data_IF_106441710241
#
_entry.id   IF_106441710241
#
_cell.length_a   1.000
_cell.length_b   1.000
_cell.length_c   1.000
_cell.angle_alpha   90.00
_cell.angle_beta   90.00
_cell.angle_gamma   90.00
#
_symmetry.space_group_name_H-M   'P 1'
#
loop_
_entity.id
_entity.type
_entity.pdbx_description
1 polymer ?
#
# COMPACT_ATOMS: atom_id res chain seq x y z
N UNK A 1 -7.59 4.35 16.95
CA UNK A 1 -7.19 4.94 16.20
C UNK A 1 -6.46 5.84 16.04
N UNK A 2 -5.02 6.57 15.86
CA UNK A 2 -3.66 7.19 15.61
C UNK A 2 -3.94 7.82 14.42
N UNK A 3 -4.40 9.08 13.87
CA UNK A 3 -3.75 9.28 12.62
C UNK A 3 -2.88 10.21 12.75
N UNK A 4 -2.15 10.07 11.38
CA UNK A 4 -0.50 11.37 11.20
C UNK A 4 -0.93 11.89 9.79
N UNK A 5 -0.70 13.20 9.56
CA UNK A 5 -0.59 13.35 8.06
C UNK A 5 0.18 14.79 7.92
N UNK A 6 0.67 14.77 6.81
CA UNK A 6 1.65 15.41 6.20
C UNK A 6 1.12 16.14 4.91
N UNK A 7 2.42 16.72 4.20
CA UNK A 7 1.95 16.72 2.64
C UNK A 7 2.30 15.80 1.85
N UNK A 8 1.56 15.20 1.35
CA UNK A 8 1.29 14.12 0.24
C UNK A 8 2.06 12.55 1.42
N UNK A 9 1.19 12.99 2.11
CA UNK A 9 1.43 11.42 2.86
C UNK A 9 0.14 11.82 4.34
N UNK A 10 -0.35 10.47 4.79
CA UNK A 10 -0.90 9.85 5.74
C UNK A 10 -0.38 8.82 6.40
N UNK A 11 -0.88 8.75 7.55
CA UNK A 11 -0.80 7.32 8.01
C UNK A 11 -1.38 7.29 9.54
N UNK A 12 -1.05 6.06 10.08
CA UNK A 12 -2.16 5.19 11.10
C UNK A 12 -1.78 4.10 11.74
N UNK A 13 -2.31 4.21 13.09
CA UNK A 13 -2.41 2.67 14.13
C UNK A 13 -3.22 2.45 14.57
N UNK A 14 -4.02 0.91 13.65
CA UNK A 14 -5.08 0.97 14.70
C UNK A 14 -4.86 -0.16 15.34
N UNK A 15 -5.00 0.35 16.69
CA UNK A 15 -5.28 -0.29 18.06
C UNK A 15 -5.43 -1.43 18.61
N UNK A 16 -6.90 -1.56 17.56
CA UNK A 16 -8.02 -2.69 17.51
C UNK A 16 -7.08 -3.71 17.13
N UNK A 17 -6.63 -3.87 15.78
CA UNK A 17 -5.74 -4.79 15.00
C UNK A 17 -4.03 -4.98 15.02
N UNK A 18 -3.65 -3.90 15.82
CA UNK A 18 -2.36 -3.89 16.30
C UNK A 18 -1.51 -3.68 14.94
N UNK A 19 -2.21 -3.28 13.32
CA UNK A 19 -1.60 -2.42 12.67
C UNK A 19 -1.31 -1.13 12.21
N UNK A 20 -0.25 -1.05 11.38
CA UNK A 20 0.39 0.33 11.00
C UNK A 20 -0.16 0.30 9.40
N UNK A 21 -0.55 1.73 9.16
CA UNK A 21 -1.37 1.62 7.67
C UNK A 21 -0.46 3.37 6.94
N UNK A 22 0.15 3.24 5.98
CA UNK A 22 0.44 4.68 5.75
C UNK A 22 0.36 4.85 4.10
N UNK A 23 0.17 6.05 3.65
CA UNK A 23 -0.27 6.37 2.07
C UNK A 23 0.53 7.46 1.59
N UNK A 24 1.35 7.46 0.61
CA UNK A 24 1.95 8.45 -0.06
C UNK A 24 1.00 8.68 -1.55
N UNK A 25 1.26 9.88 -1.60
CA UNK A 25 0.41 10.65 -2.60
C UNK A 25 1.38 11.24 -3.78
N UNK A 26 1.19 10.75 -4.77
CA UNK A 26 2.09 11.61 -6.30
C UNK A 26 1.31 12.22 -7.22
N UNK A 27 0.97 13.56 -7.41
CA UNK A 27 0.15 13.90 -8.78
C UNK A 27 -0.76 13.11 -9.46
N UNK A 28 -2.01 12.30 -8.33
CA UNK A 28 -3.27 11.64 -8.75
C UNK A 28 -2.95 10.48 -8.66
N UNK A 29 -1.82 10.05 -8.57
CA UNK A 29 -1.60 8.20 -8.19
C UNK A 29 -1.05 8.43 -6.43
N UNK A 30 -1.53 7.11 -5.95
CA UNK A 30 -1.17 7.14 -4.38
C UNK A 30 -1.24 5.50 -4.14
N UNK A 31 -0.46 5.48 -2.79
CA UNK A 31 0.24 4.13 -2.93
C UNK A 31 -0.07 3.68 -1.46
N UNK A 32 0.13 2.67 -1.33
CA UNK A 32 -0.49 2.00 0.42
C UNK A 32 0.19 1.03 1.02
N UNK A 33 0.46 1.35 2.20
CA UNK A 33 2.18 0.97 2.99
C UNK A 33 1.43 0.25 4.38
N UNK A 34 2.41 -0.88 4.67
CA UNK A 34 2.09 -1.25 5.63
C UNK A 34 3.65 -1.05 6.23
N UNK A 35 3.45 -0.37 7.84
CA UNK A 35 5.09 0.21 8.30
C UNK A 35 5.35 -0.02 9.69
N UNK A 36 6.33 -0.05 9.82
CA UNK A 36 6.56 -0.03 11.45
C UNK A 36 6.24 0.87 12.30
N UNK A 37 5.93 0.16 13.41
CA UNK A 37 5.29 1.40 14.85
C UNK A 37 6.49 1.95 14.94
N UNK A 38 8.12 1.90 14.29
CA UNK A 38 8.99 2.53 14.25
C UNK A 38 8.94 4.17 13.44
N UNK A 39 8.41 3.73 12.20
CA UNK A 39 8.23 4.44 11.24
C UNK A 39 7.04 5.52 10.98
N UNK A 40 6.02 4.75 12.12
CA UNK A 40 5.20 5.56 12.61
C UNK A 40 5.41 6.69 13.61
N UNK A 41 6.35 6.25 14.46
CA UNK A 41 6.97 6.96 15.65
C UNK A 41 7.82 8.55 14.06
N UNK A 42 8.29 8.09 13.80
CA UNK A 42 9.23 9.18 13.15
C UNK A 42 8.78 9.83 11.90
N UNK A 43 7.13 9.42 11.64
CA UNK A 43 6.34 11.06 11.00
C UNK A 43 6.18 11.48 11.85
N UNK A 44 7.05 13.14 11.88
CA UNK A 44 6.41 14.01 12.51
C UNK A 44 5.90 15.46 11.60
N UNK A 45 5.28 16.18 12.19
CA UNK A 45 4.36 17.55 11.89
C UNK A 45 5.30 18.19 10.68
N UNK A 46 6.64 18.18 10.77
CA UNK A 46 7.53 19.23 10.33
C UNK A 46 8.77 18.57 9.19
N UNK A 47 8.04 16.96 9.51
CA UNK A 47 9.11 16.15 8.11
C UNK A 47 8.33 16.70 6.59
N UNK A 48 9.14 16.52 5.82
CA UNK A 48 9.10 17.23 4.08
C UNK A 48 8.40 15.76 3.50
N UNK A 49 7.54 16.19 3.13
CA UNK A 49 6.88 14.98 2.04
C UNK A 49 7.91 13.85 1.37
N UNK A 50 8.79 14.37 0.99
CA UNK A 50 10.16 13.74 0.32
C UNK A 50 10.54 12.57 1.08
N UNK A 51 10.90 13.12 2.63
CA UNK A 51 11.79 12.37 3.55
C UNK A 51 10.63 11.48 4.29
N UNK A 52 9.67 11.95 4.54
CA UNK A 52 8.00 11.10 4.78
C UNK A 52 7.96 9.72 3.35
N UNK A 53 7.85 10.24 2.34
CA UNK A 53 7.71 9.25 1.80
C UNK A 53 8.49 8.05 1.32
N UNK A 54 9.77 8.41 2.43
CA UNK A 54 11.20 7.96 2.19
C UNK A 54 10.62 6.52 2.81
N UNK A 55 10.62 6.91 4.37
CA UNK A 55 10.61 6.13 5.34
C UNK A 55 8.86 5.20 4.98
N UNK A 56 8.46 5.87 4.66
CA UNK A 56 6.96 4.86 4.31
C UNK A 56 6.98 4.07 3.25
N UNK A 57 7.78 4.27 1.93
CA UNK A 57 8.76 3.41 1.13
C UNK A 57 9.19 2.22 1.39
N UNK A 58 9.88 2.49 2.81
CA UNK A 58 10.39 1.06 3.06
C UNK A 58 9.76 0.19 3.70
N UNK A 59 8.20 0.66 3.88
CA UNK A 59 7.37 -0.74 4.43
C UNK A 59 6.73 -1.82 3.33
N UNK A 60 6.15 -2.47 3.54
CA UNK A 60 5.53 -3.10 2.57
C UNK A 60 4.60 -2.87 1.98
N UNK A 61 4.76 -2.78 0.46
CA UNK A 61 3.13 -2.25 -0.01
C UNK A 61 2.18 -2.99 -0.15
N UNK A 62 1.13 -2.49 -0.01
CA UNK A 62 -0.20 -3.35 0.26
C UNK A 62 -1.19 -3.14 -1.20
N UNK A 63 -1.02 -1.58 -2.28
CA UNK A 63 -1.85 -1.28 -2.86
C UNK A 63 -1.59 -0.11 -3.81
N UNK A 64 -1.37 0.08 -5.24
CA UNK A 64 -1.04 1.45 -6.00
C UNK A 64 -2.14 1.97 -7.06
N UNK A 65 -2.74 3.04 -6.57
CA UNK A 65 -3.30 3.46 -7.67
C UNK A 65 -2.56 4.31 -8.56
N UNK A 66 -2.84 4.07 -9.90
CA UNK A 66 -1.36 4.84 -10.69
C UNK A 66 -2.42 5.07 -11.76
N UNK A 67 -1.98 6.67 -11.81
CA UNK A 67 -2.97 7.84 -13.01
C UNK A 67 -1.56 8.82 -13.50
N UNK A 68 -0.29 8.28 -13.92
CA UNK A 68 0.50 8.71 -14.37
C UNK A 68 -0.07 9.48 -15.82
N UNK A 69 -1.34 9.76 -15.81
CA UNK A 69 -1.58 10.58 -17.40
C UNK A 69 -0.92 10.07 -18.71
N UNK A 70 -0.43 9.24 -18.55
CA UNK A 70 -0.11 8.21 -19.79
C UNK A 70 -1.02 7.40 -20.24
N UNK A 71 -1.94 6.81 -19.59
CA UNK A 71 -3.42 6.22 -19.84
C UNK A 71 -4.33 6.17 -18.68
N UNK A 72 -5.23 5.09 -18.70
CA UNK A 72 -6.40 5.57 -18.18
C UNK A 72 -5.95 4.92 -16.48
N UNK A 73 -6.76 5.62 -15.70
CA UNK A 73 -6.18 4.90 -14.45
C UNK A 73 -5.95 3.71 -14.00
N UNK A 74 -5.68 3.18 -14.08
CA UNK A 74 -5.56 1.59 -13.06
C UNK A 74 -5.04 1.48 -11.56
N UNK A 75 -5.46 0.08 -10.85
CA UNK A 75 -5.53 -0.12 -9.23
C UNK A 75 -4.36 -1.90 -9.50
N UNK A 76 -3.13 -1.62 -8.63
CA UNK A 76 -2.53 -3.10 -8.35
C UNK A 76 -2.88 -3.22 -7.04
N UNK A 77 -4.01 -4.41 -6.98
CA UNK A 77 -3.92 -4.90 -5.48
C UNK A 77 -2.88 -5.99 -5.47
N UNK A 78 -1.82 -5.29 -4.01
CA UNK A 78 -0.73 -6.41 -3.70
C UNK A 78 -1.48 -7.38 -2.68
N UNK A 79 -2.11 -6.99 -1.21
CA UNK A 79 -2.87 -7.20 -0.61
C UNK A 79 -4.30 -7.26 -0.56
N UNK A 80 -5.26 -8.13 0.05
CA UNK A 80 -6.71 -7.63 -0.48
C UNK A 80 -7.07 -6.24 1.01
N UNK A 81 -6.32 -7.10 2.04
CA UNK A 81 -6.11 -6.67 3.87
C UNK A 81 -5.69 -4.57 3.47
N UNK A 82 -5.50 -4.49 2.53
CA UNK A 82 -5.14 -2.80 2.71
C UNK A 82 -5.94 -1.83 3.50
N UNK A 83 -7.29 -2.42 3.47
CA UNK A 83 -7.90 -1.66 3.85
C UNK A 83 -8.40 -1.35 5.62
N UNK A 84 -7.55 -2.42 5.88
CA UNK A 84 -7.35 -2.91 7.09
C UNK A 84 -6.22 -1.77 8.15
N UNK A 85 -5.39 -1.98 7.15
CA UNK A 85 -4.48 -1.14 7.55
C UNK A 85 -4.74 0.35 7.19
N UNK A 86 -5.42 0.83 6.06
CA UNK A 86 -5.67 1.90 5.57
C UNK A 86 -7.19 2.10 5.77
N UNK A 87 -7.91 2.64 6.86
CA UNK A 87 -8.94 2.90 7.16
C UNK A 87 -10.13 3.70 5.98
N UNK A 88 -9.44 4.50 5.38
CA UNK A 88 -9.57 5.58 4.32
C UNK A 88 -9.38 5.24 2.64
N UNK A 89 -8.67 4.22 2.93
CA UNK A 89 -8.77 3.28 1.21
C UNK A 89 -10.12 3.52 0.82
N UNK A 90 -10.69 3.51 0.01
CA UNK A 90 -12.03 3.18 -0.54
C UNK A 90 -11.83 1.88 -1.02
N UNK A 91 -13.17 1.48 -2.33
CA UNK A 91 -13.05 0.40 -3.19
C UNK A 91 -11.45 1.35 -3.69
N UNK A 92 -11.23 0.50 -4.97
CA UNK A 92 -10.77 0.57 -6.07
C UNK A 92 -11.17 1.23 -7.29
N UNK A 93 -10.74 2.78 -7.78
CA UNK A 93 -11.67 3.66 -8.45
C UNK A 93 -11.14 3.26 -10.04
N UNK A 94 -10.03 2.80 -10.61
CA UNK A 94 -10.09 1.99 -11.62
C UNK A 94 -9.64 1.08 -12.30
N UNK A 95 -8.98 0.41 -13.41
CA UNK A 95 -9.08 -0.98 -13.71
C UNK A 95 -8.21 -1.78 -12.78
N UNK A 96 -8.70 -2.96 -11.86
CA UNK A 96 -8.20 -3.70 -11.27
C UNK A 96 -7.13 -4.32 -12.41
N UNK A 97 -5.88 -4.74 -11.99
CA UNK A 97 -5.07 -5.69 -12.61
C UNK A 97 -5.37 -6.98 -12.31
N UNK A 98 -5.62 -7.86 -13.24
CA UNK A 98 -5.67 -9.62 -12.78
C UNK A 98 -4.56 -9.91 -12.35
N UNK A 99 -5.24 -10.83 -11.48
CA UNK A 99 -3.92 -11.60 -10.31
C UNK A 99 -2.78 -12.30 -10.69
N UNK A 100 -2.83 -12.82 -11.49
CA UNK A 100 -2.12 -13.59 -12.71
C UNK A 100 -0.89 -12.47 -13.34
N UNK A 101 -1.40 -11.29 -13.54
CA UNK A 101 -0.38 -10.12 -13.74
C UNK A 101 -0.02 -9.55 -12.83
N UNK A 102 -0.24 -9.25 -11.61
CA UNK A 102 0.39 -8.60 -10.67
C UNK A 102 0.85 -9.82 -10.00
N UNK A 103 1.24 -10.77 -9.88
CA UNK A 103 1.75 -12.44 -9.53
C UNK A 103 2.86 -12.13 -10.87
N UNK A 104 2.86 -12.05 -12.24
CA UNK A 104 4.07 -12.28 -12.75
C UNK A 104 5.05 -10.72 -12.36
N UNK A 105 4.15 -9.58 -12.14
CA UNK A 105 5.15 -8.32 -11.48
C UNK A 105 5.35 -8.60 -10.72
N UNK A 106 4.99 -9.01 -9.41
CA UNK A 106 5.56 -8.80 -8.25
C UNK A 106 6.96 -10.89 -7.96
N UNK A 107 7.00 -11.48 -9.06
CA UNK A 107 7.63 -12.42 -9.13
C UNK A 107 8.42 -11.73 -9.98
N UNK A 108 8.39 -11.42 -10.71
CA UNK A 108 9.89 -10.52 -11.79
C UNK A 108 10.34 -9.33 -11.04
N UNK A 109 9.65 -8.60 -10.47
CA UNK A 109 10.19 -6.73 -9.86
C UNK A 109 10.69 -7.50 -8.54
N UNK A 110 11.83 -7.25 -8.24
CA UNK A 110 12.54 -7.31 -6.65
C UNK A 110 11.81 -6.29 -6.35
N UNK A 111 10.87 -5.12 -6.19
CA UNK A 111 10.71 -4.55 -5.23
C UNK A 111 8.96 -4.87 -4.66
N UNK A 112 8.69 -5.86 -5.59
CA UNK A 112 7.13 -6.56 -4.26
C UNK A 112 7.40 -7.91 -3.84
N UNK A 113 8.78 -8.13 -3.64
CA UNK A 113 9.14 -10.09 -3.01
C UNK A 113 8.64 -9.94 -1.71
N UNK A 114 8.64 -8.86 -0.77
CA UNK A 114 7.90 -9.00 0.42
C UNK A 114 6.56 -9.32 0.95
N UNK A 115 5.63 -9.38 -0.83
CA UNK A 115 3.99 -9.86 -0.71
C UNK A 115 4.38 -10.87 -1.57
N UNK A 116 5.32 -12.43 -1.53
CA UNK A 116 5.41 -13.50 -1.82
C UNK A 116 4.34 -14.32 -1.20
N UNK A 117 4.64 -14.02 -0.15
CA UNK A 117 4.34 -14.82 1.27
C UNK A 117 2.48 -14.90 1.39
N UNK A 118 1.88 -13.62 1.21
CA UNK A 118 0.40 -13.46 1.48
C UNK A 118 0.11 -13.88 -0.34
N UNK A 119 0.47 -13.46 -1.47
CA UNK A 119 0.46 -13.82 -2.90
C UNK A 119 0.08 -15.57 -2.96
N UNK A 120 1.43 -16.52 -2.60
CA UNK A 120 1.42 -17.42 -2.30
C UNK A 120 -0.09 -18.05 -1.34
N UNK A 121 -0.45 -17.79 -0.29
CA UNK A 121 -1.92 -17.77 0.24
C UNK A 121 -2.73 -17.97 -0.12
N UNK A 122 -3.18 -16.77 -1.23
CA UNK A 122 -4.61 -16.64 -1.40
C UNK A 122 -4.14 -17.39 -2.83
N UNK A 123 -3.80 -17.75 -3.69
CA UNK A 123 -3.34 -18.57 -4.42
C UNK A 123 -3.84 -20.54 -4.00
N UNK A 124 -3.13 -20.83 -2.81
CA UNK A 124 -3.79 -22.04 -2.34
C UNK A 124 -4.76 -21.99 -2.03
N UNK A 125 -5.35 -20.97 -1.40
CA UNK A 125 -6.67 -21.19 -1.30
C UNK A 125 -7.79 -20.95 -2.42
N UNK A 126 -7.33 -20.94 -3.54
CA UNK A 126 -8.01 -20.80 -4.87
C UNK A 126 -7.93 -22.21 -5.85
N UNK A 127 -7.54 -23.11 -4.69
CA UNK A 127 -6.83 -24.73 -5.63
C UNK A 127 -8.50 -25.41 -4.71
N UNK A 128 -9.50 -25.00 -3.74
CA UNK A 128 -10.96 -25.84 -3.17
C UNK A 128 -11.81 -24.79 -3.36
N UNK A 129 -12.43 -25.51 -4.79
CA UNK A 129 -13.96 -25.25 -4.75
C UNK A 129 -14.24 -25.96 -5.95
#
# INVERSE_FOLDING_TARGET
MRIKQGEGWKACHNEAKGVYGAEVMFQGSWDLYEISGAVFGSLTKNISGADAGDLIRSGRHLYAHVNDRCGPPYDVVLDDDFAEYCPWAGAPTGKVWGSTMTDAAVELFGSERQNLGQRRKKRGQGVGR
#
